data_IF_399849856967
#
_entry.id   IF_399849856967
#
_cell.length_a   1.000
_cell.length_b   1.000
_cell.length_c   1.000
_cell.angle_alpha   90.00
_cell.angle_beta   90.00
_cell.angle_gamma   90.00
#
_symmetry.space_group_name_H-M   'P 1'
#
loop_
_entity.id
_entity.type
_entity.pdbx_description
1 polymer ?
#
# COMPACT_ATOMS: atom_id res chain seq x y z
N UNK A 1 -3.48 30.26 21.64
CA UNK A 1 -3.77 28.33 22.15
C UNK A 1 -4.81 28.03 20.88
N UNK A 2 -4.16 26.99 20.09
CA UNK A 2 -4.65 26.17 19.38
C UNK A 2 -5.99 25.36 19.99
N UNK A 3 -6.79 24.66 19.35
CA UNK A 3 -7.93 23.96 20.42
C UNK A 3 -6.93 22.75 19.97
N UNK A 4 -7.35 21.38 20.89
CA UNK A 4 -6.28 20.26 20.89
C UNK A 4 -7.92 19.08 20.37
N UNK A 5 -7.35 18.45 19.31
CA UNK A 5 -8.49 17.64 19.18
C UNK A 5 -7.85 15.97 19.42
N UNK A 6 -8.66 15.19 20.01
CA UNK A 6 -8.35 13.91 20.81
C UNK A 6 -8.12 12.64 19.34
N UNK A 7 -7.15 12.33 18.97
CA UNK A 7 -7.45 11.27 17.94
C UNK A 7 -7.69 9.82 18.29
N UNK A 8 -7.05 9.55 19.31
CA UNK A 8 -7.30 8.24 20.17
C UNK A 8 -7.09 8.19 21.28
N UNK A 9 -8.04 7.76 22.18
CA UNK A 9 -7.42 7.27 23.60
C UNK A 9 -6.96 5.66 24.28
N UNK A 10 -5.69 5.65 24.23
CA UNK A 10 -4.90 4.04 24.59
C UNK A 10 -5.45 3.40 25.75
N UNK A 11 -5.62 2.13 26.54
CA UNK A 11 -6.03 1.36 26.94
C UNK A 11 -5.36 1.85 28.85
N UNK A 12 -4.43 2.50 28.15
CA UNK A 12 -3.55 2.99 29.84
C UNK A 12 -3.53 4.43 30.20
N UNK A 13 -4.75 4.81 29.41
CA UNK A 13 -5.82 6.37 29.73
C UNK A 13 -4.66 7.27 28.50
N UNK A 14 -3.91 7.21 28.43
CA UNK A 14 -3.50 8.67 27.51
C UNK A 14 -4.07 8.44 26.33
N UNK A 15 -4.48 9.72 26.08
CA UNK A 15 -4.99 10.67 25.14
C UNK A 15 -3.44 11.12 23.89
N UNK A 16 -4.10 10.78 22.58
CA UNK A 16 -3.30 11.25 21.50
C UNK A 16 -4.23 12.31 21.32
N UNK A 17 -3.40 13.64 20.68
CA UNK A 17 -4.12 14.83 20.46
C UNK A 17 -3.28 15.32 19.33
N UNK A 18 -3.82 16.17 18.75
CA UNK A 18 -2.86 17.19 17.78
C UNK A 18 -4.16 18.61 17.83
N UNK A 19 -2.87 19.77 17.75
CA UNK A 19 -3.11 21.34 17.81
C UNK A 19 -3.70 21.68 16.19
N UNK A 20 -5.14 22.21 16.71
CA UNK A 20 -6.26 22.49 16.03
C UNK A 20 -5.44 24.36 15.46
N UNK A 21 -5.50 24.88 14.46
CA UNK A 21 -5.54 24.31 13.11
C UNK A 21 -4.06 23.49 12.98
N UNK A 22 -3.91 22.54 11.86
CA UNK A 22 -2.73 22.13 11.84
C UNK A 22 -2.00 22.87 10.89
N UNK A 23 -0.65 22.78 11.62
CA UNK A 23 0.59 23.60 11.26
C UNK A 23 1.36 22.83 10.70
N UNK A 24 2.10 23.36 9.73
CA UNK A 24 3.11 23.28 8.86
C UNK A 24 4.14 24.07 8.34
N UNK A 25 5.73 24.04 9.19
CA UNK A 25 6.46 24.60 8.79
C UNK A 25 7.51 23.84 7.42
N UNK A 26 6.97 23.33 6.80
CA UNK A 26 7.39 22.56 5.57
C UNK A 26 6.32 22.81 4.18
N UNK A 27 6.68 23.25 3.17
CA UNK A 27 5.76 23.29 1.88
C UNK A 27 5.95 22.02 1.23
N UNK A 28 4.89 21.13 1.29
CA UNK A 28 4.78 19.87 1.15
C UNK A 28 5.37 20.04 -0.82
N UNK A 29 4.58 20.62 -1.18
CA UNK A 29 4.85 20.95 -3.02
C UNK A 29 6.27 21.26 -3.21
N UNK A 30 7.25 22.30 -2.23
CA UNK A 30 8.65 22.29 -2.40
C UNK A 30 9.71 20.90 -2.46
N UNK A 31 8.89 20.09 -1.12
CA UNK A 31 9.14 18.59 -0.84
C UNK A 31 9.10 18.07 -1.76
N UNK A 32 7.69 17.81 -2.28
CA UNK A 32 7.91 16.81 -4.07
C UNK A 32 8.59 17.39 -5.06
N UNK A 33 8.84 18.70 -4.96
CA UNK A 33 10.12 18.83 -5.79
C UNK A 33 10.98 18.48 -5.71
N UNK A 34 11.65 18.53 -4.66
CA UNK A 34 13.10 18.06 -4.46
C UNK A 34 13.16 16.91 -4.84
N UNK A 35 12.20 15.95 -4.37
CA UNK A 35 12.01 14.11 -4.53
C UNK A 35 11.78 14.02 -6.08
N UNK A 36 11.59 15.00 -6.75
CA UNK A 36 10.99 14.54 -8.51
C UNK A 36 9.60 14.35 -8.37
N UNK A 37 8.86 14.24 -7.50
CA UNK A 37 7.33 13.95 -7.63
C UNK A 37 6.51 14.10 -8.58
N UNK A 38 5.98 13.96 -9.44
CA UNK A 38 5.26 14.67 -10.47
C UNK A 38 4.42 15.57 -10.00
N UNK A 39 3.98 16.45 -10.91
CA UNK A 39 2.73 17.46 -10.32
C UNK A 39 1.50 17.22 -10.36
N UNK A 40 1.49 15.79 -11.15
CA UNK A 40 -0.54 15.41 -10.88
C UNK A 40 -0.67 14.57 -9.84
N UNK A 41 0.65 14.59 -8.85
CA UNK A 41 0.22 14.35 -7.12
C UNK A 41 -0.07 14.83 -6.20
N UNK A 42 -1.83 14.75 -6.05
CA UNK A 42 -2.47 15.62 -5.21
C UNK A 42 -2.21 15.94 -3.81
N UNK A 43 -1.07 16.72 -3.33
CA UNK A 43 -1.00 17.58 -2.09
C UNK A 43 -1.83 18.08 -0.94
N UNK A 44 -3.24 18.62 -1.77
CA UNK A 44 -4.59 19.05 -0.80
C UNK A 44 -5.04 17.69 0.11
N UNK A 45 -4.66 16.46 -0.68
CA UNK A 45 -4.47 15.32 0.61
C UNK A 45 -3.29 14.91 1.22
N UNK A 46 -4.25 15.34 3.05
CA UNK A 46 -3.72 14.87 3.95
C UNK A 46 -2.60 13.93 3.84
N UNK A 47 -3.06 13.12 3.41
CA UNK A 47 -2.61 11.54 3.36
C UNK A 47 -1.21 11.40 2.32
N UNK A 48 -1.64 12.14 1.83
CA UNK A 48 -0.26 12.11 0.45
C UNK A 48 0.71 13.11 0.60
N UNK A 49 0.06 14.33 1.38
CA UNK A 49 0.86 15.38 1.49
C UNK A 49 2.07 15.41 2.90
N UNK A 50 1.45 14.16 3.85
CA UNK A 50 2.20 13.17 5.28
C UNK A 50 3.04 12.52 4.56
N UNK A 51 2.72 11.37 3.43
CA UNK A 51 3.52 10.61 2.53
C UNK A 51 5.08 10.95 2.32
N UNK A 52 4.44 12.31 1.27
CA UNK A 52 5.48 13.04 0.78
C UNK A 52 6.59 13.74 1.90
N UNK A 53 6.14 14.13 2.67
CA UNK A 53 6.98 14.93 3.59
C UNK A 53 7.76 13.94 4.42
N UNK A 54 7.15 12.51 5.15
CA UNK A 54 7.78 11.59 5.65
C UNK A 54 9.66 11.05 5.27
N UNK A 55 8.95 11.42 3.42
CA UNK A 55 10.26 10.07 2.67
C UNK A 55 11.09 11.54 2.53
N UNK A 56 10.94 12.73 2.39
CA UNK A 56 11.36 14.20 2.37
C UNK A 56 12.58 14.11 3.55
N UNK A 57 11.47 14.03 4.96
CA UNK A 57 12.51 14.59 6.24
C UNK A 57 12.89 13.16 6.74
N UNK A 58 13.19 11.95 6.08
CA UNK A 58 14.20 10.98 6.18
C UNK A 58 15.38 11.20 5.02
N UNK A 59 15.06 11.41 4.01
CA UNK A 59 16.47 11.76 3.33
C UNK A 59 16.88 12.75 3.58
N UNK A 60 16.61 14.17 4.01
CA UNK A 60 16.59 15.60 4.75
C UNK A 60 17.46 15.39 6.34
N UNK A 61 17.43 14.22 7.01
CA UNK A 61 17.14 13.93 8.00
C UNK A 61 18.33 14.57 8.55
N UNK A 62 19.84 14.33 8.47
CA UNK A 62 21.26 15.28 8.59
C UNK A 62 20.58 17.16 8.53
N UNK A 63 20.03 17.45 7.60
CA UNK A 63 19.94 19.11 8.12
C UNK A 63 18.92 19.19 8.35
N UNK A 64 17.95 18.70 9.30
CA UNK A 64 16.93 19.08 9.33
C UNK A 64 17.37 19.43 11.26
N UNK A 65 17.67 20.68 11.44
CA UNK A 65 18.38 21.02 13.09
C UNK A 65 16.95 20.92 14.17
N UNK A 66 15.62 20.99 13.64
CA UNK A 66 14.37 20.34 14.66
C UNK A 66 14.31 18.86 14.77
N UNK A 67 15.20 17.93 13.75
CA UNK A 67 15.04 16.85 14.74
C UNK A 67 16.47 16.78 15.69
N UNK A 68 15.42 15.68 16.38
CA UNK A 68 16.81 15.17 17.98
C UNK A 68 18.48 14.72 16.88
N UNK A 69 19.17 15.14 17.78
CA UNK A 69 20.45 15.02 16.35
C UNK A 69 21.02 13.05 16.50
N UNK A 70 20.22 12.08 17.42
CA UNK A 70 20.24 10.99 17.14
C UNK A 70 19.75 10.64 15.79
N UNK A 71 18.76 11.05 15.19
CA UNK A 71 18.26 11.23 13.78
C UNK A 71 19.04 11.71 12.85
N UNK A 72 19.69 13.23 12.65
CA UNK A 72 20.64 13.59 12.25
C UNK A 72 21.79 13.04 11.48
N UNK A 73 22.27 12.09 11.98
CA UNK A 73 23.29 10.98 11.47
C UNK A 73 23.38 10.70 10.18
N UNK A 74 22.67 10.20 9.60
CA UNK A 74 22.70 10.29 8.01
C UNK A 74 21.32 10.09 7.80
N UNK A 75 20.81 9.99 6.32
CA UNK A 75 19.45 9.79 5.77
C UNK A 75 19.02 8.41 5.29
N UNK A 76 17.56 8.48 5.83
CA UNK A 76 17.29 7.08 5.54
C UNK A 76 16.44 7.15 3.98
N UNK A 77 16.40 5.77 3.75
CA UNK A 77 15.37 5.61 2.40
C UNK A 77 14.37 4.77 2.68
N UNK A 78 13.18 5.59 3.52
CA UNK A 78 11.58 4.73 3.18
C UNK A 78 11.26 4.92 1.90
N UNK A 79 10.65 3.77 1.67
CA UNK A 79 9.54 3.45 0.29
C UNK A 79 8.04 3.66 0.75
N UNK A 80 7.20 4.13 -0.47
CA UNK A 80 5.80 3.87 -0.05
C UNK A 80 5.12 2.69 -0.50
N UNK A 81 4.37 2.00 -0.21
CA UNK A 81 3.88 1.39 -1.15
C UNK A 81 2.38 1.22 -0.24
N UNK A 82 1.30 0.42 -1.04
CA UNK A 82 -0.23 0.70 -1.06
C UNK A 82 -0.39 1.99 -1.64
N UNK A 83 -1.86 2.45 -1.65
CA UNK A 83 -2.53 3.55 -2.11
C UNK A 83 -1.84 4.85 -2.54
N UNK A 84 -0.76 4.86 -1.44
CA UNK A 84 -0.11 5.97 -1.64
C UNK A 84 0.79 6.00 -2.83
N UNK A 85 1.69 4.62 -2.90
CA UNK A 85 2.29 4.27 -4.16
C UNK A 85 1.68 4.41 -5.41
N UNK A 86 0.49 4.05 -5.29
CA UNK A 86 -0.34 3.88 -6.54
C UNK A 86 -0.59 5.36 -7.14
N UNK A 87 -0.61 6.50 -6.49
CA UNK A 87 -0.84 7.51 -6.54
C UNK A 87 0.02 8.49 -7.33
N UNK A 88 1.97 8.17 -6.81
CA UNK A 88 2.90 8.59 -7.18
C UNK A 88 2.96 7.87 -8.60
N UNK A 89 2.24 6.38 -8.94
CA UNK A 89 2.85 5.96 -9.71
C UNK A 89 2.02 5.97 -11.23
N UNK A 90 0.67 6.78 -10.63
CA UNK A 90 -0.07 6.27 -12.21
C UNK A 90 -0.89 8.04 -11.96
N UNK A 91 -0.57 8.28 -13.39
CA UNK A 91 -1.44 10.32 -13.44
C UNK A 91 -3.50 10.23 -13.08
N UNK A 92 -3.81 8.59 -13.94
CA UNK A 92 -4.84 8.28 -13.96
C UNK A 92 -5.82 8.25 -12.69
N UNK A 93 -4.79 7.51 -11.60
CA UNK A 93 -4.96 7.57 -10.31
C UNK A 93 -5.07 9.16 -9.29
N UNK A 94 -5.33 10.00 -10.41
CA UNK A 94 -4.97 11.32 -9.67
C UNK A 94 -5.59 12.47 -10.39
N UNK A 95 -6.54 11.93 -11.43
CA UNK A 95 -6.99 12.82 -12.41
C UNK A 95 -8.74 13.11 -11.65
N UNK A 96 -9.29 14.18 -11.26
CA UNK A 96 -10.13 14.57 -10.29
C UNK A 96 -11.30 14.11 -11.35
N UNK A 97 -12.47 13.40 -10.59
CA UNK A 97 -13.55 12.66 -11.12
C UNK A 97 -13.65 11.59 -11.65
N UNK A 98 -12.60 11.35 -11.85
CA UNK A 98 -12.07 9.71 -12.38
C UNK A 98 -12.72 8.06 -11.39
N UNK A 99 -12.93 7.34 -11.80
CA UNK A 99 -13.15 6.51 -11.39
C UNK A 99 -11.92 5.42 -10.03
N UNK A 100 -10.83 5.59 -10.71
CA UNK A 100 -10.10 4.97 -9.92
C UNK A 100 -9.27 6.37 -9.03
N UNK A 101 -9.76 7.81 -8.94
CA UNK A 101 -9.02 8.82 -8.27
C UNK A 101 -9.41 8.37 -6.89
N UNK A 102 -9.44 7.50 -6.39
CA UNK A 102 -9.78 6.98 -4.64
C UNK A 102 -8.63 8.09 -3.77
N UNK A 103 -9.26 8.25 -2.53
CA UNK A 103 -8.26 8.56 -1.37
C UNK A 103 -8.11 7.41 -0.69
N UNK A 104 -5.88 7.91 -0.83
CA UNK A 104 -5.74 7.05 0.64
C UNK A 104 -6.37 6.82 1.39
N UNK A 105 -6.54 5.95 2.70
CA UNK A 105 -6.56 6.12 4.27
C UNK A 105 -5.51 5.79 4.74
N UNK A 106 -4.76 4.68 4.37
CA UNK A 106 -3.70 4.37 5.33
C UNK A 106 -2.42 4.81 4.51
N UNK A 107 -1.16 4.99 5.41
CA UNK A 107 0.31 5.24 4.71
C UNK A 107 1.12 3.88 5.57
N UNK A 108 1.33 3.55 4.50
CA UNK A 108 2.79 2.25 4.47
C UNK A 108 3.81 2.47 4.14
N UNK A 109 4.90 2.32 4.57
CA UNK A 109 6.52 2.18 4.24
C UNK A 109 7.06 0.96 4.18
N UNK A 110 8.13 1.17 3.86
CA UNK A 110 9.16 -0.12 3.83
C UNK A 110 10.18 0.68 4.12
N UNK A 111 11.26 0.16 5.00
CA UNK A 111 12.81 0.40 4.78
C UNK A 111 13.23 -0.59 5.24
N UNK A 112 14.91 -0.60 5.11
CA UNK A 112 16.19 -1.70 5.45
C UNK A 112 15.89 -1.86 6.90
N UNK A 113 15.70 -3.23 7.43
CA UNK A 113 16.19 -3.36 8.68
C UNK A 113 16.73 -2.70 9.23
N UNK A 114 17.71 -2.42 9.41
CA UNK A 114 18.73 -1.48 9.92
C UNK A 114 18.53 -0.35 10.37
N UNK A 115 17.28 0.30 9.74
CA UNK A 115 17.08 1.36 9.64
C UNK A 115 15.37 1.28 10.30
N UNK A 116 14.87 0.27 10.48
CA UNK A 116 13.57 0.36 10.91
C UNK A 116 13.45 1.08 12.64
N UNK A 117 14.08 1.04 13.29
CA UNK A 117 13.87 1.39 14.36
C UNK A 117 13.86 2.87 14.60
N UNK A 118 15.22 3.51 13.73
CA UNK A 118 15.66 4.56 13.19
C UNK A 118 14.21 5.77 12.92
N UNK A 119 13.48 5.22 11.73
CA UNK A 119 12.70 5.33 10.86
C UNK A 119 11.42 5.74 11.75
N UNK A 120 11.11 4.72 12.81
CA UNK A 120 10.28 4.80 13.86
C UNK A 120 9.72 6.28 14.41
N UNK A 121 11.55 6.21 14.77
CA UNK A 121 11.81 7.55 15.85
C UNK A 121 11.20 8.61 14.67
N UNK A 122 12.10 8.58 13.64
CA UNK A 122 11.90 10.24 12.98
C UNK A 122 10.50 10.37 13.04
N UNK A 123 9.58 9.43 12.61
CA UNK A 123 7.88 9.70 12.13
C UNK A 123 7.51 10.06 13.35
N UNK A 124 7.84 9.46 14.46
CA UNK A 124 7.02 10.21 16.19
C UNK A 124 7.51 11.46 16.17
N UNK A 125 9.13 12.29 15.64
CA UNK A 125 9.41 13.46 16.16
C UNK A 125 9.00 14.25 14.92
N UNK A 126 8.57 13.84 13.61
CA UNK A 126 7.62 14.78 12.46
C UNK A 126 6.85 15.67 13.09
N UNK A 127 5.93 15.66 14.00
CA UNK A 127 5.05 16.44 14.64
C UNK A 127 5.54 17.93 15.16
N UNK A 128 6.36 17.50 15.95
CA UNK A 128 7.34 18.08 16.93
C UNK A 128 7.97 19.34 16.17
N UNK A 129 9.03 18.48 15.03
CA UNK A 129 10.04 19.28 14.60
C UNK A 129 9.62 19.88 13.08
N UNK A 130 8.23 19.86 12.53
CA UNK A 130 7.84 19.87 11.29
C UNK A 130 6.08 20.46 10.92
N UNK A 131 5.53 20.50 12.55
CA UNK A 131 4.03 20.73 12.50
C UNK A 131 3.33 19.71 12.67
N UNK A 132 2.03 20.16 13.34
CA UNK A 132 1.34 19.56 13.64
C UNK A 132 0.78 18.48 12.82
N UNK A 133 0.72 19.37 11.64
CA UNK A 133 0.40 18.40 10.29
C UNK A 133 0.80 16.83 10.18
N UNK A 134 2.38 16.65 10.49
CA UNK A 134 2.72 15.40 10.65
C UNK A 134 2.85 14.87 12.09
N UNK A 135 2.10 14.81 12.44
CA UNK A 135 2.12 14.02 13.67
C UNK A 135 2.27 12.53 13.68
N UNK A 136 2.86 11.85 14.33
CA UNK A 136 2.96 10.16 14.34
C UNK A 136 3.36 10.09 15.90
N UNK A 137 2.79 9.13 16.29
CA UNK A 137 2.59 8.12 17.98
C UNK A 137 2.53 7.05 17.92
N UNK A 138 2.94 6.55 18.77
CA UNK A 138 3.15 4.98 19.38
C UNK A 138 2.52 4.67 20.53
N UNK A 139 1.95 4.06 20.53
CA UNK A 139 0.99 3.46 21.56
C UNK A 139 1.64 2.62 22.39
N UNK A 140 0.93 2.27 23.72
CA UNK A 140 1.47 1.36 24.63
C UNK A 140 1.15 -0.49 23.85
N UNK A 141 0.28 -0.37 23.08
CA UNK A 141 -0.12 -1.24 21.99
C UNK A 141 1.02 -1.48 20.64
N UNK A 142 1.26 -0.22 20.03
CA UNK A 142 2.28 -0.65 19.05
C UNK A 142 3.59 -0.70 20.04
N UNK A 143 4.07 -0.38 20.97
CA UNK A 143 5.62 -0.56 21.63
C UNK A 143 5.46 -2.00 21.74
N UNK A 144 4.23 -2.72 22.18
CA UNK A 144 4.83 -4.37 22.67
C UNK A 144 4.41 -4.59 21.42
N UNK A 145 3.98 -4.67 19.91
CA UNK A 145 4.01 -5.21 18.79
C UNK A 145 4.96 -4.65 17.89
N UNK A 146 6.19 -3.86 18.70
CA UNK A 146 7.35 -3.73 17.70
C UNK A 146 8.37 -4.22 18.20
N UNK A 147 8.57 -4.54 19.79
CA UNK A 147 8.75 -5.36 20.49
C UNK A 147 8.83 -6.73 20.02
N UNK A 148 7.37 -7.51 19.71
CA UNK A 148 7.18 -8.74 19.54
C UNK A 148 7.83 -9.31 17.82
N UNK A 149 7.77 -7.86 17.10
CA UNK A 149 8.20 -8.17 15.78
C UNK A 149 9.75 -8.41 15.58
N UNK A 150 10.68 -8.14 16.44
CA UNK A 150 12.20 -8.32 16.53
C UNK A 150 12.88 -7.65 15.26
N UNK A 151 12.05 -6.69 14.67
CA UNK A 151 12.52 -5.34 13.83
C UNK A 151 12.37 -5.62 12.21
N UNK A 152 11.06 -6.83 12.13
CA UNK A 152 10.75 -7.11 11.04
C UNK A 152 9.62 -6.16 10.23
N UNK A 153 9.06 -5.53 11.63
CA UNK A 153 7.73 -4.50 11.19
C UNK A 153 7.87 -4.23 11.95
N UNK A 154 7.27 -2.94 11.92
CA UNK A 154 6.43 -2.06 13.18
C UNK A 154 5.44 -0.91 13.10
N UNK A 155 4.75 -0.57 13.76
CA UNK A 155 3.67 0.18 13.51
C UNK A 155 3.68 1.49 14.45
N UNK A 156 3.34 2.41 13.82
CA UNK A 156 2.83 4.08 14.42
C UNK A 156 1.36 4.32 14.21
N UNK A 157 0.62 4.94 14.83
CA UNK A 157 -0.28 6.01 14.24
C UNK A 157 0.13 7.23 13.70
N UNK A 158 -0.94 7.80 13.29
CA UNK A 158 -0.58 9.11 12.44
C UNK A 158 -1.72 9.74 12.21
N UNK A 159 -2.16 10.58 11.89
CA UNK A 159 -3.11 11.44 11.27
C UNK A 159 -4.32 10.85 10.12
N UNK A 160 -5.64 10.09 10.22
CA UNK A 160 -6.38 9.53 9.27
C UNK A 160 -7.72 10.79 9.42
N UNK A 161 -8.10 10.37 8.41
CA UNK A 161 -9.59 10.81 7.80
C UNK A 161 -9.63 12.47 7.39
N UNK A 162 -10.36 13.59 6.95
CA UNK A 162 -9.92 14.86 6.22
C UNK A 162 -10.69 15.92 7.52
N UNK A 163 -9.87 16.92 7.30
CA UNK A 163 -9.96 17.96 8.45
C UNK A 163 -11.50 18.47 8.37
N UNK A 164 -12.06 18.59 7.06
CA UNK A 164 -13.87 18.54 7.43
C UNK A 164 -14.64 17.68 7.53
N UNK A 165 -14.32 16.05 7.81
CA UNK A 165 -15.20 15.29 7.80
C UNK A 165 -14.54 14.59 9.17
N UNK A 166 -13.71 14.85 9.75
CA UNK A 166 -13.17 14.60 11.17
C UNK A 166 -11.62 13.76 10.84
N UNK A 167 -10.41 14.38 11.81
CA UNK A 167 -9.49 14.42 11.92
C UNK A 167 -9.66 12.48 12.87
N UNK A 168 -9.03 11.25 12.72
CA UNK A 168 -9.12 10.06 13.58
C UNK A 168 -7.43 9.98 13.37
N UNK A 169 -6.97 8.79 14.14
CA UNK A 169 -5.83 7.97 14.25
C UNK A 169 -5.91 6.66 13.10
N UNK A 170 -4.59 7.12 12.24
CA UNK A 170 -4.91 5.48 11.21
C UNK A 170 -3.69 4.85 11.79
N UNK A 171 -3.58 3.60 11.55
CA UNK A 171 -2.61 2.86 11.73
C UNK A 171 -1.57 3.25 10.33
N UNK A 172 -0.26 2.96 10.72
CA UNK A 172 0.74 3.25 9.76
C UNK A 172 1.98 1.58 9.80
N UNK A 173 2.06 0.93 8.85
CA UNK A 173 2.81 0.10 8.91
C UNK A 173 4.38 0.18 8.28
N UNK A 174 5.13 -0.35 8.97
CA UNK A 174 6.66 0.22 8.63
C UNK A 174 7.19 -1.20 8.78
N UNK A 175 7.01 -2.35 7.27
CA UNK A 175 8.05 -3.00 6.61
C UNK A 175 9.63 -3.13 7.03
N UNK A 176 9.99 -4.01 6.95
CA UNK A 176 11.74 -4.20 7.08
C UNK A 176 12.06 -5.19 5.81
N UNK A 177 12.68 -5.09 4.75
CA UNK A 177 13.25 -5.58 3.84
C UNK A 177 12.86 -6.37 3.12
N UNK A 178 11.35 -7.12 3.15
CA UNK A 178 10.45 -7.62 2.69
C UNK A 178 8.88 -7.32 3.23
N UNK A 179 8.09 -7.91 2.40
CA UNK A 179 6.58 -7.47 2.24
C UNK A 179 5.73 -9.07 2.44
N UNK A 180 5.77 -9.54 3.84
CA UNK A 180 5.29 -10.98 4.28
C UNK A 180 3.63 -10.74 3.99
N UNK A 181 3.22 -10.78 3.06
CA UNK A 181 1.56 -10.72 3.18
C UNK A 181 0.98 -12.44 2.73
N UNK A 182 0.20 -12.65 2.16
CA UNK A 182 -0.45 -13.97 1.16
C UNK A 182 1.18 -14.85 0.95
N UNK A 183 1.92 -14.35 0.09
CA UNK A 183 3.11 -14.45 -0.27
C UNK A 183 4.59 -13.42 -0.12
N UNK A 184 5.73 -13.57 0.07
CA UNK A 184 6.35 -12.84 0.42
C UNK A 184 6.93 -11.77 -0.38
N UNK A 185 7.01 -10.90 -0.50
CA UNK A 185 7.72 -10.12 -1.73
C UNK A 185 8.79 -9.47 -1.19
N UNK A 186 10.10 -9.77 -1.79
CA UNK A 186 11.53 -9.34 -1.47
C UNK A 186 11.66 -7.28 -1.95
N UNK A 187 12.08 -6.64 -1.18
CA UNK A 187 12.40 -5.03 -1.72
C UNK A 187 13.95 -4.74 -1.88
N UNK A 188 14.80 -6.11 -2.00
CA UNK A 188 16.34 -5.24 -2.00
C UNK A 188 16.87 -4.85 -2.71
N UNK A 189 16.23 -4.68 -4.09
CA UNK A 189 16.74 -4.01 -5.34
C UNK A 189 15.93 -2.19 -5.35
N UNK A 190 14.80 -2.47 -4.60
CA UNK A 190 13.30 -1.74 -4.75
C UNK A 190 14.31 -0.61 -4.14
N UNK A 191 15.22 -0.36 -3.04
CA UNK A 191 16.12 0.34 -2.22
C UNK A 191 16.94 1.33 -2.97
N UNK A 192 17.39 0.06 -3.83
CA UNK A 192 18.21 0.96 -4.81
C UNK A 192 18.27 1.32 -5.98
N UNK A 193 16.95 1.18 -6.34
CA UNK A 193 16.52 2.50 -7.92
C UNK A 193 15.33 3.51 -6.98
N UNK A 194 15.17 3.35 -5.36
CA UNK A 194 14.59 4.38 -4.97
C UNK A 194 13.79 5.36 -5.26
N UNK A 195 15.45 6.38 -6.07
CA UNK A 195 14.98 7.48 -6.68
C UNK A 195 13.88 7.35 -8.17
N UNK A 196 14.19 6.52 -8.97
CA UNK A 196 13.77 5.82 -10.13
C UNK A 196 12.29 5.26 -9.98
N UNK A 197 11.89 5.08 -8.94
CA UNK A 197 10.66 4.16 -8.21
C UNK A 197 9.73 5.37 -7.74
N UNK A 198 10.45 7.13 -7.50
CA UNK A 198 10.00 7.91 -7.31
C UNK A 198 9.56 7.95 -5.21
N UNK A 199 10.47 6.80 -4.76
CA UNK A 199 10.45 6.66 -3.21
C UNK A 199 9.31 5.45 -3.42
N UNK A 200 8.35 4.68 -4.08
CA UNK A 200 7.71 3.45 -3.65
C UNK A 200 8.51 1.86 -4.00
N UNK A 201 7.94 1.13 -3.71
CA UNK A 201 8.81 0.00 -4.05
C UNK A 201 8.57 -0.53 -5.35
N UNK A 202 7.96 0.31 -6.51
CA UNK A 202 8.20 0.06 -7.80
C UNK A 202 6.52 -0.34 -8.00
N UNK A 203 6.45 -0.56 -9.49
CA UNK A 203 5.47 -0.65 -10.22
C UNK A 203 5.08 -2.32 -10.21
N UNK A 204 6.44 -2.74 -10.40
CA UNK A 204 6.12 -4.50 -10.14
C UNK A 204 5.92 -4.97 -8.84
N UNK A 205 6.90 -4.63 -8.22
CA UNK A 205 6.55 -5.01 -6.76
C UNK A 205 5.24 -4.46 -5.79
N UNK A 206 4.40 -3.46 -6.42
CA UNK A 206 2.70 -2.79 -5.94
C UNK A 206 2.52 -4.01 -6.84
N UNK A 207 2.47 -4.05 -8.38
CA UNK A 207 1.17 -4.85 -8.52
C UNK A 207 1.49 -6.55 -8.07
N UNK A 208 2.66 -6.91 -8.08
CA UNK A 208 2.75 -8.12 -6.88
C UNK A 208 2.09 -7.82 -5.62
N UNK A 209 2.32 -6.70 -4.86
CA UNK A 209 1.58 -6.77 -3.47
C UNK A 209 -0.23 -6.70 -3.73
N UNK A 210 -0.46 -6.53 -5.08
CA UNK A 210 -2.46 -6.35 -5.05
C UNK A 210 -2.85 -7.60 -5.61
N UNK A 211 -1.76 -8.21 -6.63
CA UNK A 211 -2.26 -9.35 -7.49
C UNK A 211 -2.08 -10.59 -6.27
N UNK A 212 -1.14 -10.48 -4.94
CA UNK A 212 -1.33 -11.78 -4.40
C UNK A 212 -2.48 -11.80 -3.21
N UNK A 213 -3.45 -11.31 -3.42
CA UNK A 213 -4.80 -11.37 -2.39
C UNK A 213 -5.02 -12.15 -2.72
N UNK A 214 -5.30 -13.55 -1.94
CA UNK A 214 -5.77 -14.79 -1.73
C UNK A 214 -6.25 -15.33 -0.37
N UNK A 215 -7.62 -15.21 -0.55
CA UNK A 215 -7.93 -16.85 0.55
C UNK A 215 -9.00 -17.65 0.50
N UNK A 216 -9.06 -18.35 1.12
CA UNK A 216 -10.20 -19.71 0.96
C UNK A 216 -11.30 -19.75 1.84
N UNK A 217 -12.80 -19.51 1.37
CA UNK A 217 -14.14 -19.18 1.90
C UNK A 217 -14.62 -21.01 1.11
N UNK A 218 -15.26 -21.63 2.59
CA UNK A 218 -16.21 -22.47 2.96
C UNK A 218 -17.14 -22.56 1.51
N UNK A 219 -17.58 -23.50 0.88
CA UNK A 219 -18.29 -23.58 -0.46
C UNK A 219 -19.67 -23.38 0.22
N UNK A 220 -20.09 -23.42 1.12
CA UNK A 220 -21.34 -23.42 2.04
C UNK A 220 -21.85 -21.42 2.17
N UNK A 221 -20.73 -20.84 2.40
CA UNK A 221 -20.58 -19.16 2.28
C UNK A 221 -20.67 -18.62 1.27
N UNK A 222 -20.43 -19.27 0.15
CA UNK A 222 -20.38 -18.58 -1.33
C UNK A 222 -21.59 -17.64 -1.49
N UNK A 223 -22.98 -17.84 -0.97
CA UNK A 223 -24.25 -17.64 -0.91
C UNK A 223 -24.03 -16.05 -0.10
N UNK A 224 -23.33 -16.18 0.87
CA UNK A 224 -23.16 -14.63 1.63
C UNK A 224 -21.95 -13.76 0.56
N UNK A 225 -21.20 -14.83 -0.02
CA UNK A 225 -20.11 -13.63 -0.80
C UNK A 225 -20.95 -12.99 -1.80
N UNK A 226 -21.44 -13.75 -2.44
CA UNK A 226 -22.48 -13.40 -3.62
C UNK A 226 -23.24 -11.90 -3.71
N UNK A 227 -24.39 -12.31 -2.39
CA UNK A 227 -25.34 -11.44 -1.70
C UNK A 227 -24.56 -10.06 -1.17
N UNK A 228 -23.54 -9.72 -1.25
CA UNK A 228 -23.01 -8.85 -0.37
C UNK A 228 -21.76 -8.07 -1.68
N UNK A 229 -22.36 -8.81 -3.07
CA UNK A 229 -22.21 -7.69 -4.07
C UNK A 229 -20.22 -8.46 -4.37
N UNK A 230 -19.65 -9.40 -3.72
CA UNK A 230 -18.25 -9.52 -3.72
C UNK A 230 -17.90 -10.80 -4.45
N UNK A 231 -19.29 -11.76 -4.95
CA UNK A 231 -18.97 -12.88 -5.88
C UNK A 231 -17.80 -12.61 -6.99
N UNK A 232 -17.53 -11.85 -7.76
CA UNK A 232 -16.71 -11.27 -8.92
C UNK A 232 -14.97 -11.41 -8.49
N UNK A 233 -15.02 -11.94 -6.96
CA UNK A 233 -13.96 -11.77 -6.23
C UNK A 233 -13.40 -13.59 -6.44
N UNK A 234 -14.48 -14.48 -6.63
CA UNK A 234 -14.09 -15.96 -6.79
C UNK A 234 -13.62 -16.44 -7.80
N UNK A 235 -12.05 -16.77 -7.59
CA UNK A 235 -11.22 -16.95 -8.77
C UNK A 235 -11.58 -18.85 -9.90
N UNK A 236 -11.16 -18.90 -10.92
CA UNK A 236 -11.55 -19.89 -11.26
C UNK A 236 -10.31 -21.02 -11.22
N UNK A 237 -10.74 -21.50 -9.67
CA UNK A 237 -9.39 -22.70 -9.45
C UNK A 237 -11.01 -23.87 -8.53
N UNK A 238 -10.98 -24.86 -9.02
CA UNK A 238 -11.97 -26.11 -8.77
C UNK A 238 -11.31 -27.17 -7.68
N UNK A 239 -9.58 -26.62 -7.53
CA UNK A 239 -9.39 -28.35 -7.18
C UNK A 239 -9.33 -28.03 -5.24
N UNK A 240 -9.41 -26.79 -5.01
CA UNK A 240 -9.16 -26.44 -3.57
C UNK A 240 -10.43 -27.14 -3.03
N UNK A 241 -10.18 -28.08 -2.13
CA UNK A 241 -11.28 -29.09 -1.07
C UNK A 241 -12.06 -28.53 -0.25
N UNK A 242 -13.55 -28.81 -0.40
CA UNK A 242 -14.51 -27.70 0.94
C UNK A 242 -14.18 -26.59 0.32
N UNK A 243 -13.87 -25.83 -0.42
CA UNK A 243 -13.47 -24.21 -0.18
C UNK A 243 -13.45 -23.81 -2.00
N UNK A 244 -13.92 -22.51 -1.87
CA UNK A 244 -13.59 -21.68 -3.17
C UNK A 244 -12.38 -20.47 -2.98
N UNK A 245 -11.44 -20.17 -3.77
CA UNK A 245 -10.40 -19.18 -3.52
C UNK A 245 -10.65 -17.68 -4.18
N UNK A 246 -10.88 -17.11 -3.17
CA UNK A 246 -11.08 -15.70 -3.53
C UNK A 246 -10.05 -14.70 -3.23
N UNK A 247 -10.26 -13.98 -4.44
CA UNK A 247 -8.72 -13.16 -5.00
C UNK A 247 -9.21 -11.29 -4.09
N UNK A 248 -8.87 -10.47 -4.98
CA UNK A 248 -8.39 -9.07 -4.81
C UNK A 248 -9.87 -8.63 -4.55
N UNK A 249 -9.70 -7.29 -3.82
CA UNK A 249 -11.32 -6.59 -3.07
C UNK A 249 -11.36 -5.41 -4.74
N UNK A 250 -12.19 -4.97 -4.60
CA UNK A 250 -12.65 -3.77 -5.23
C UNK A 250 -11.20 -2.61 -5.37
N UNK A 251 -10.97 -2.35 -4.40
CA UNK A 251 -9.74 -2.22 -4.64
C UNK A 251 -8.41 -1.93 -5.18
N UNK A 252 -8.52 -2.89 -4.69
CA UNK A 252 -7.17 -3.90 -5.56
C UNK A 252 -7.01 -3.81 -6.76
N UNK A 253 -8.13 -4.15 -7.53
CA UNK A 253 -8.74 -4.11 -8.69
C UNK A 253 -8.68 -2.87 -9.45
N UNK A 254 -9.07 -1.85 -8.49
CA UNK A 254 -8.72 -0.28 -9.10
C UNK A 254 -7.60 -0.13 -9.19
N UNK A 255 -6.74 -0.38 -7.75
CA UNK A 255 -5.67 -0.22 -7.82
C UNK A 255 -4.42 -0.72 -9.13
N UNK A 256 -4.97 -1.61 -9.43
CA UNK A 256 -4.11 -2.86 -10.71
C UNK A 256 -4.77 -2.21 -11.92
N UNK A 257 -5.51 -1.80 -11.72
CA UNK A 257 -6.25 -0.98 -13.59
C UNK A 257 -5.55 0.41 -13.28
N UNK A 258 -5.00 1.10 -12.79
CA UNK A 258 -4.66 2.64 -12.94
C UNK A 258 -3.45 2.54 -13.24
N UNK A 259 -2.36 1.57 -12.60
CA UNK A 259 -1.21 0.71 -12.73
C UNK A 259 -1.22 0.81 -14.37
N UNK A 260 -2.08 -0.35 -14.30
CA UNK A 260 -1.95 -0.95 -15.71
C UNK A 260 -2.49 -0.35 -16.91
N UNK A 261 -3.23 1.22 -16.86
CA UNK A 261 -3.69 1.76 -17.95
C UNK A 261 -2.46 3.01 -18.19
N UNK A 262 -1.55 3.01 -17.13
CA UNK A 262 -0.60 3.97 -17.30
C UNK A 262 0.41 3.66 -17.41
N UNK A 263 1.05 2.46 -17.44
CA UNK A 263 2.18 1.56 -17.60
C UNK A 263 1.74 0.28 -18.11
N UNK A 264 1.93 -0.23 -18.90
CA UNK A 264 2.40 -0.94 -20.33
C UNK A 264 3.13 -2.24 -19.62
N UNK A 265 3.01 -3.24 -19.50
CA UNK A 265 4.15 -4.55 -19.78
C UNK A 265 5.30 -3.97 -21.02
N UNK A 266 6.62 -4.01 -20.61
CA UNK A 266 7.79 -3.99 -21.58
C UNK A 266 7.85 -2.14 -21.47
N UNK A 267 6.69 -0.77 -21.33
CA UNK A 267 6.92 -0.08 -20.91
C UNK A 267 5.96 1.16 -19.69
N UNK A 268 7.18 0.64 -18.77
CA UNK A 268 6.97 0.75 -17.24
C UNK A 268 6.70 0.32 -16.28
N UNK A 269 6.36 -1.26 -16.68
CA UNK A 269 6.44 -2.14 -16.04
C UNK A 269 7.77 -3.03 -16.75
N UNK A 270 9.12 -3.49 -15.89
CA UNK A 270 9.76 -4.67 -16.25
C UNK A 270 9.78 -5.80 -16.35
N UNK A 271 9.34 -6.49 -17.36
CA UNK A 271 8.87 -8.30 -17.01
C UNK A 271 9.95 -9.40 -16.37
N UNK A 272 11.11 -8.87 -16.72
CA UNK A 272 12.10 -9.60 -16.48
C UNK A 272 12.27 -9.23 -14.57
N UNK A 273 11.83 -8.21 -14.14
CA UNK A 273 12.06 -7.85 -12.58
C UNK A 273 10.85 -8.39 -11.98
N UNK A 274 10.06 -8.13 -12.56
CA UNK A 274 8.21 -8.79 -12.43
C UNK A 274 7.89 -10.02 -12.35
N UNK A 275 8.87 -11.25 -13.08
CA UNK A 275 9.00 -12.60 -12.98
C UNK A 275 10.25 -12.82 -11.90
N UNK A 276 10.85 -12.07 -12.38
CA UNK A 276 12.47 -13.07 -11.18
C UNK A 276 11.88 -12.47 -9.87
N UNK A 277 10.92 -11.66 -9.13
CA UNK A 277 10.83 -11.46 -8.09
C UNK A 277 9.98 -12.60 -7.65
N UNK A 278 9.33 -13.68 -8.08
CA UNK A 278 8.94 -15.30 -8.12
C UNK A 278 9.89 -15.84 -7.95
N UNK A 279 10.78 -15.64 -8.43
CA UNK A 279 11.79 -16.54 -8.26
C UNK A 279 11.38 -18.10 -8.94
N UNK A 280 11.55 -19.07 -7.95
CA UNK A 280 11.03 -20.27 -7.94
C UNK A 280 9.57 -20.77 -7.54
N UNK A 281 8.65 -19.20 -7.07
CA UNK A 281 7.87 -19.70 -6.21
C UNK A 281 6.64 -19.98 -7.28
N UNK A 282 6.31 -21.29 -6.94
CA UNK A 282 5.13 -21.84 -7.93
C UNK A 282 3.96 -21.52 -7.18
N UNK A 283 3.99 -21.09 -6.31
CA UNK A 283 2.15 -21.46 -5.25
C UNK A 283 1.99 -19.51 -5.60
N UNK A 284 3.47 -18.85 -5.02
CA UNK A 284 3.18 -17.36 -5.82
C UNK A 284 2.20 -17.25 -6.88
N UNK A 285 3.38 -17.82 -8.11
CA UNK A 285 2.95 -17.94 -9.32
C UNK A 285 1.69 -17.84 -9.60
N UNK A 286 1.09 -19.31 -9.42
CA UNK A 286 -0.15 -19.72 -9.19
C UNK A 286 -1.06 -18.91 -8.42
N UNK A 287 -0.82 -18.09 -7.49
CA UNK A 287 -2.17 -16.67 -7.15
C UNK A 287 -2.20 -15.85 -8.17
N UNK A 288 -0.62 -15.41 -8.42
CA UNK A 288 -0.95 -14.50 -9.62
C UNK A 288 -1.56 -14.39 -11.09
N UNK A 289 -1.65 -15.55 -11.52
CA UNK A 289 -2.52 -16.17 -12.63
C UNK A 289 -3.48 -16.02 -12.45
N UNK A 290 -4.37 -16.53 -10.99
CA UNK A 290 -5.55 -16.51 -10.95
C UNK A 290 -5.92 -14.93 -11.12
N UNK A 291 -5.20 -14.35 -9.98
CA UNK A 291 -5.96 -12.99 -10.11
C UNK A 291 -6.17 -12.38 -11.52
N UNK A 292 -4.61 -12.53 -11.99
CA UNK A 292 -4.79 -11.76 -13.55
C UNK A 292 -6.02 -12.22 -14.22
N UNK A 293 -6.07 -13.61 -14.54
CA UNK A 293 -7.08 -13.82 -15.21
C UNK A 293 -8.69 -13.76 -15.03
N UNK A 294 -9.11 -13.62 -13.46
CA UNK A 294 -9.86 -13.08 -12.89
C UNK A 294 -9.90 -11.61 -13.26
N UNK A 295 -8.90 -10.49 -12.81
CA UNK A 295 -9.37 -9.86 -13.57
C UNK A 295 -9.81 -8.80 -14.95
N UNK A 296 -8.58 -9.88 -15.82
CA UNK A 296 -9.25 -9.50 -17.34
C UNK A 296 -10.56 -10.55 -17.58
N UNK A 297 -11.20 -11.44 -16.71
CA UNK A 297 -12.29 -11.81 -17.22
C UNK A 297 -13.74 -10.94 -16.50
N UNK A 298 -13.57 -10.05 -15.47
CA UNK A 298 -14.20 -9.16 -14.61
C UNK A 298 -14.16 -7.76 -14.74
N UNK A 299 -13.57 -7.76 -15.69
CA UNK A 299 -13.63 -5.88 -16.40
C UNK A 299 -15.47 -4.93 -16.38
N UNK A 300 -16.06 -5.60 -16.62
CA UNK A 300 -17.99 -5.47 -16.26
C UNK A 300 -17.59 -4.78 -14.96
N UNK A 301 -16.81 -5.37 -13.84
CA UNK A 301 -16.98 -4.80 -12.29
C UNK A 301 -16.24 -3.35 -12.05
N UNK A 302 -15.35 -2.91 -13.00
CA UNK A 302 -15.11 -1.83 -13.28
C UNK A 302 -15.57 -0.99 -14.05
N UNK A 303 -16.29 -1.65 -15.18
CA UNK A 303 -17.17 -0.47 -16.17
C UNK A 303 -18.67 0.08 -14.95
N UNK A 304 -18.83 -1.08 -14.23
CA UNK A 304 -20.21 -0.67 -13.19
C UNK A 304 -19.78 0.34 -12.30
N UNK A 305 -18.17 0.30 -12.16
CA UNK A 305 -17.80 1.61 -11.15
C UNK A 305 -17.28 2.41 -12.07
N UNK A 306 -17.79 2.77 -13.19
CA UNK A 306 -18.03 4.28 -14.03
C UNK A 306 -16.34 4.20 -14.80
N UNK A 307 -15.71 3.14 -14.73
CA UNK A 307 -14.84 3.14 -15.94
C UNK A 307 -15.17 3.48 -17.40
N UNK A 308 -14.55 3.56 -17.83
CA UNK A 308 -14.86 3.68 -19.49
C UNK A 308 -14.50 2.28 -20.02
N UNK A 309 -15.61 1.37 -20.75
CA UNK A 309 -14.74 0.46 -21.53
C UNK A 309 -13.91 0.05 -22.35
N UNK A 310 -13.66 1.12 -22.37
CA UNK A 310 -12.04 1.25 -23.62
C UNK A 310 -10.95 1.00 -22.27
N UNK A 311 -11.25 1.86 -21.44
CA UNK A 311 -10.05 1.56 -20.46
C UNK A 311 -9.89 0.52 -19.55
N UNK A 312 -10.90 0.04 -19.38
CA UNK A 312 -10.96 -1.55 -18.87
C UNK A 312 -10.58 -2.74 -19.72
N UNK A 313 -11.12 -2.74 -21.11
CA UNK A 313 -10.55 -3.17 -22.27
C UNK A 313 -8.48 -3.40 -22.04
N UNK A 314 -8.40 -2.27 -22.02
CA UNK A 314 -6.94 -2.07 -22.66
C UNK A 314 -6.03 -2.06 -20.93
N UNK A 315 -6.85 -1.95 -19.70
CA UNK A 315 -6.11 -2.82 -18.69
C UNK A 315 -6.33 -4.37 -18.56
N UNK A 316 -7.61 -4.83 -18.93
CA UNK A 316 -7.64 -6.30 -18.93
C UNK A 316 -6.66 -7.13 -20.34
N UNK A 317 -6.60 -6.21 -21.21
CA UNK A 317 -5.39 -6.98 -22.24
C UNK A 317 -4.08 -6.73 -22.03
N UNK A 318 -3.30 -5.99 -20.77
CA UNK A 318 -2.38 -5.72 -20.96
C UNK A 318 -2.03 -6.47 -19.21
N UNK A 319 -3.24 -7.05 -18.72
CA UNK A 319 -3.44 -7.96 -17.68
C UNK A 319 -2.49 -9.35 -18.02
N UNK A 320 -3.55 -9.53 -19.51
CA UNK A 320 -3.40 -11.09 -19.98
C UNK A 320 -1.56 -11.07 -20.49
N UNK A 321 -0.82 -9.70 -21.04
CA UNK A 321 -0.22 -10.08 -21.39
C UNK A 321 1.05 -9.82 -20.55
N UNK A 322 0.78 -9.52 -19.04
CA UNK A 322 1.46 -9.89 -17.55
C UNK A 322 1.62 -11.60 -17.25
N UNK A 323 0.47 -12.21 -17.62
CA UNK A 323 -0.21 -13.48 -17.66
C UNK A 323 0.65 -14.43 -18.13
N UNK A 324 1.08 -13.68 -19.55
CA UNK A 324 1.79 -14.44 -20.75
C UNK A 324 2.98 -14.54 -20.04
N UNK A 325 3.69 -13.51 -19.60
CA UNK A 325 4.74 -13.36 -18.92
C UNK A 325 5.19 -14.49 -18.12
N UNK A 326 4.34 -15.05 -16.86
CA UNK A 326 4.28 -15.53 -15.68
C UNK A 326 4.64 -17.41 -16.22
N UNK A 327 5.39 -17.45 -15.15
CA UNK A 327 5.85 -19.22 -15.48
C UNK A 327 4.61 -20.02 -15.59
N UNK A 328 4.73 -21.31 -16.74
CA UNK A 328 3.03 -21.40 -16.44
C UNK A 328 3.05 -22.50 -14.86
N UNK A 329 1.78 -23.03 -14.82
CA UNK A 329 1.69 -23.94 -12.69
C UNK A 329 0.95 -24.87 -13.61
N UNK A 330 1.65 -26.17 -13.68
CA UNK A 330 0.75 -27.52 -13.61
C UNK A 330 -0.01 -27.96 -12.78
N UNK A 331 1.17 -27.68 -11.33
CA UNK A 331 0.97 -27.84 -10.38
C UNK A 331 -0.69 -27.88 -9.65
N UNK A 332 -1.18 -28.96 -9.15
CA UNK A 332 -2.91 -28.68 -8.56
C UNK A 332 -2.20 -28.85 -7.06
N UNK A 333 -3.20 -27.60 -5.96
CA UNK A 333 -3.16 -27.75 -5.05
C UNK A 333 -4.44 -27.97 -4.17
N UNK A 334 -4.10 -28.93 -3.67
CA UNK A 334 -6.55 -29.23 -3.07
C UNK A 334 -5.90 -28.47 -1.79
N UNK A 335 -5.02 -28.10 -1.00
CA UNK A 335 -5.39 -27.71 -0.08
C UNK A 335 -4.54 -25.72 0.33
N UNK A 336 -4.73 -25.00 1.06
CA UNK A 336 -4.21 -23.67 1.07
C UNK A 336 -2.52 -23.11 0.75
N UNK A 337 -2.67 -22.82 -0.38
CA UNK A 337 -0.75 -22.76 -0.65
C UNK A 337 -0.48 -21.44 0.01
N UNK A 338 -1.39 -20.63 0.29
CA UNK A 338 -0.34 -18.87 0.84
C UNK A 338 -0.84 -19.10 2.73
N UNK A 339 -0.05 -18.13 2.80
CA UNK A 339 -0.16 -18.27 4.47
C UNK A 339 -1.81 -17.62 4.50
N UNK A 340 -1.94 -18.85 5.69
CA UNK A 340 -3.37 -18.33 6.20
C UNK A 340 -3.14 -17.66 7.68
N UNK A 341 -2.38 -17.28 8.06
CA UNK A 341 -2.27 -16.30 9.05
C UNK A 341 -2.04 -14.97 9.03
N UNK A 342 -2.25 -14.43 7.73
CA UNK A 342 -2.22 -12.93 7.43
C UNK A 342 -3.84 -12.71 7.55
N UNK A 343 -4.24 -12.15 8.05
CA UNK A 343 -5.99 -11.46 8.03
C UNK A 343 -6.55 -11.59 6.86
N UNK A 344 -7.52 -11.85 6.80
CA UNK A 344 -8.11 -11.39 5.79
C UNK A 344 -9.70 -10.37 5.80
N UNK A 345 -9.58 -9.47 5.10
CA UNK A 345 -10.76 -9.15 5.74
C UNK A 345 -11.99 -9.83 5.47
N UNK A 346 -13.16 -8.94 6.35
CA UNK A 346 -14.55 -9.42 6.44
C UNK A 346 -15.11 -9.97 5.47
N UNK A 347 -15.83 -10.33 5.34
CA UNK A 347 -17.09 -10.57 4.73
C UNK A 347 -17.87 -9.11 3.37
N UNK A 348 -17.53 -8.74 4.88
CA UNK A 348 -18.53 -7.51 4.46
C UNK A 348 -17.51 -6.56 3.77
N UNK A 349 -16.64 -6.70 3.77
CA UNK A 349 -15.56 -6.19 2.55
C UNK A 349 -15.57 -4.66 3.11
N UNK A 350 -14.20 -4.13 3.20
CA UNK A 350 -14.14 -2.62 3.52
C UNK A 350 -13.53 -1.74 2.35
#
# INVERSE_FOLDING_TARGET
MGARLPLLKDYDGTVYEVELPLTSSVDARAAAEELGIPSYVDLSNLTMARAVVAVWAALRAPQLEALPSALRRRPLTPLLFGGAAVKLLSPTSNKPGHPLNRRPNDLDFAVRKRDGALFVKLLTSLGGALGSKYAFFATSSDRWFNALRGGRRYRVHGIGGDEGDGLSASVVDVFCDELPFRHTIKLGEAFEKARENLFTIGAERLLLSKLQYIFGLPKSRLPELEAAGQGFRVLPYEHLKGMVAVGMELKDMKDVAALLIDRKPGDGIDLETFRSALGKDKRFALTLRLNLENFAERIDVLVNEGLSRSEAEAAAERALELLEALPKVEKRWSKPWWNVHVESPGLEGV
#
